data_IF_686278277631
#
_entry.id   IF_686278277631
#
_cell.length_a   1.000
_cell.length_b   1.000
_cell.length_c   1.000
_cell.angle_alpha   90.00
_cell.angle_beta   90.00
_cell.angle_gamma   90.00
#
_symmetry.space_group_name_H-M   'P 1'
#
loop_
_entity.id
_entity.type
_entity.pdbx_description
1 polymer ?
#
# COMPACT_ATOMS: atom_id res chain seq x y z
N UNK A 1 11.24 -3.00 13.21
CA UNK A 1 10.57 -1.82 12.48
C UNK A 1 9.44 -2.38 12.84
N UNK A 2 8.47 -2.27 12.68
CA UNK A 2 7.21 -2.95 13.55
C UNK A 2 6.46 -3.32 11.90
N UNK A 3 6.03 -4.47 11.72
CA UNK A 3 6.09 -5.47 10.96
C UNK A 3 4.49 -5.17 11.24
N UNK A 4 3.89 -5.08 12.24
CA UNK A 4 2.39 -5.40 12.11
C UNK A 4 1.88 -4.77 13.13
N UNK A 5 0.92 -3.66 12.85
CA UNK A 5 -0.26 -3.18 14.26
C UNK A 5 -1.02 -3.90 14.44
N UNK A 6 -1.09 -3.97 16.04
CA UNK A 6 -1.85 -5.45 16.11
C UNK A 6 -3.09 -4.93 16.24
N UNK A 7 -3.87 -5.79 16.84
CA UNK A 7 -5.02 -5.80 16.94
C UNK A 7 -5.12 -6.18 17.88
N UNK A 8 -5.75 -5.70 18.99
CA UNK A 8 -5.65 -6.42 20.27
C UNK A 8 -5.89 -7.65 20.76
N UNK A 9 -5.29 -8.46 21.41
CA UNK A 9 -5.57 -9.99 21.46
C UNK A 9 -6.35 -11.16 21.09
N UNK A 10 -7.96 -10.37 21.68
CA UNK A 10 -8.88 -10.90 21.33
C UNK A 10 -8.83 -11.74 19.86
N UNK A 11 -8.79 -10.47 19.42
CA UNK A 11 -8.87 -10.80 17.69
C UNK A 11 -8.24 -11.37 17.25
N UNK A 12 -6.95 -11.50 17.36
CA UNK A 12 -6.14 -12.02 16.98
C UNK A 12 -5.94 -13.59 16.69
N UNK A 13 -6.07 -14.43 17.52
CA UNK A 13 -5.54 -15.31 17.45
C UNK A 13 -5.01 -15.64 16.43
N UNK A 14 -4.37 -15.22 15.23
CA UNK A 14 -3.71 -15.16 14.33
C UNK A 14 -4.29 -14.88 13.58
N UNK A 15 -5.45 -14.14 13.38
CA UNK A 15 -6.67 -14.41 12.19
C UNK A 15 -6.55 -12.42 12.12
N UNK A 16 -6.72 -11.86 13.18
CA UNK A 16 -7.27 -10.37 12.46
C UNK A 16 -6.16 -9.57 12.78
N UNK A 17 -5.24 -9.67 12.74
CA UNK A 17 -4.16 -8.36 12.67
C UNK A 17 -4.03 -7.98 11.41
N UNK A 18 -3.69 -6.97 11.33
CA UNK A 18 -3.11 -6.09 10.67
C UNK A 18 -1.73 -6.34 10.09
N UNK A 19 -1.40 -6.55 8.47
CA UNK A 19 0.18 -6.76 8.45
C UNK A 19 0.69 -5.47 7.99
N UNK A 20 1.68 -5.05 8.53
CA UNK A 20 2.12 -3.82 8.58
C UNK A 20 3.55 -4.11 7.44
N UNK A 21 3.42 -3.10 6.78
CA UNK A 21 4.68 -3.17 5.73
C UNK A 21 5.32 -1.80 5.46
N UNK A 22 6.91 -1.82 4.99
CA UNK A 22 7.07 -0.52 4.24
C UNK A 22 6.88 -0.72 3.41
N UNK A 23 6.80 0.15 2.47
CA UNK A 23 6.43 0.62 1.06
C UNK A 23 7.96 -0.24 -0.18
N UNK A 24 9.04 0.59 0.69
CA UNK A 24 10.12 -0.03 0.21
C UNK A 24 10.18 -1.92 0.23
N UNK A 25 9.80 -2.76 1.33
CA UNK A 25 9.88 -3.97 1.55
C UNK A 25 8.86 -5.04 0.45
N UNK A 26 8.15 -3.60 0.47
CA UNK A 26 7.62 -4.55 -1.38
C UNK A 26 8.11 -4.58 -1.96
N UNK A 27 9.22 -3.31 -2.67
CA UNK A 27 9.42 -4.03 -3.96
C UNK A 27 10.32 -4.68 -3.45
N UNK A 28 11.17 -4.54 -2.48
CA UNK A 28 12.23 -5.82 -1.82
C UNK A 28 11.53 -6.73 -2.61
N UNK A 29 10.74 -7.60 -1.87
CA UNK A 29 9.87 -8.41 -1.79
C UNK A 29 9.75 -9.29 -3.22
N UNK A 30 9.32 -8.16 -4.34
CA UNK A 30 9.21 -8.90 -5.73
C UNK A 30 9.85 -8.94 -6.85
N UNK A 31 11.58 -8.34 -5.82
CA UNK A 31 12.88 -8.93 -6.60
C UNK A 31 13.05 -10.07 -6.09
N UNK A 32 13.37 -10.36 -4.65
CA UNK A 32 13.84 -11.28 -4.01
C UNK A 32 13.64 -12.36 -3.65
N UNK A 33 12.17 -12.18 -3.66
CA UNK A 33 11.74 -13.36 -3.17
C UNK A 33 9.76 -12.92 -3.68
N UNK A 34 9.16 -13.61 -4.86
CA UNK A 34 8.56 -13.07 -5.68
C UNK A 34 7.34 -14.31 -4.73
N UNK A 35 7.19 -15.05 -4.06
CA UNK A 35 6.62 -15.74 -3.93
C UNK A 35 6.04 -15.15 -1.96
N UNK A 36 6.50 -14.79 -1.65
CA UNK A 36 6.36 -13.97 -0.51
C UNK A 36 5.81 -12.34 -0.69
N UNK A 37 5.90 -12.38 -2.06
CA UNK A 37 5.23 -10.81 -2.64
C UNK A 37 4.24 -11.34 -3.21
N UNK A 38 3.89 -11.97 -3.60
CA UNK A 38 2.38 -12.84 -3.65
C UNK A 38 1.76 -13.30 -2.96
N UNK A 39 2.36 -13.96 -1.54
CA UNK A 39 1.35 -14.14 -0.80
C UNK A 39 0.89 -12.81 0.02
N UNK A 40 1.84 -11.29 -0.12
CA UNK A 40 1.44 -9.99 0.75
C UNK A 40 0.42 -10.02 0.04
N UNK A 41 0.32 -9.40 -1.50
CA UNK A 41 -0.90 -8.78 -2.22
C UNK A 41 -2.48 -9.53 -1.43
N UNK A 42 -2.03 -10.78 -1.20
CA UNK A 42 -3.23 -11.41 -1.12
C UNK A 42 -3.79 -11.18 0.19
N UNK A 43 -2.85 -10.69 1.04
CA UNK A 43 -3.15 -10.68 2.83
C UNK A 43 -4.61 -9.94 3.11
N UNK A 44 -5.33 -10.00 4.11
CA UNK A 44 -6.36 -10.24 4.02
C UNK A 44 -6.65 -8.68 4.57
N UNK A 45 -5.90 -8.12 5.27
CA UNK A 45 -6.18 -6.67 5.91
C UNK A 45 -4.06 -6.08 5.76
N UNK A 46 -4.10 -5.08 4.96
CA UNK A 46 -2.50 -4.83 5.08
C UNK A 46 -2.34 -3.38 5.25
N UNK A 47 -1.33 -2.78 5.95
CA UNK A 47 -1.15 -1.59 5.58
C UNK A 47 0.38 -1.29 5.24
N UNK A 48 0.25 -0.28 4.49
CA UNK A 48 1.45 0.17 3.68
C UNK A 48 1.96 1.17 4.36
N UNK A 49 3.08 1.50 4.98
CA UNK A 49 4.02 2.60 5.47
C UNK A 49 4.71 3.20 4.58
N UNK A 50 4.96 4.43 4.53
CA UNK A 50 5.69 5.14 3.92
C UNK A 50 5.74 5.06 2.37
N UNK A 51 4.24 5.15 1.70
CA UNK A 51 4.14 4.82 0.55
C UNK A 51 4.95 6.50 -0.41
N UNK A 52 5.49 5.95 -1.56
CA UNK A 52 6.13 7.17 -1.79
C UNK A 52 8.17 7.19 -1.89
N UNK A 53 8.26 5.98 -1.18
CA UNK A 53 9.45 6.11 -1.03
C UNK A 53 10.63 5.26 -1.52
N UNK A 54 9.53 3.99 -2.47
CA UNK A 54 9.93 2.93 -3.17
C UNK A 54 10.04 3.42 -4.17
N UNK A 55 11.15 2.35 -4.74
CA UNK A 55 11.31 2.30 -6.34
C UNK A 55 10.55 1.77 -6.78
N UNK A 56 9.97 3.27 -8.18
CA UNK A 56 9.03 2.88 -8.71
C UNK A 56 9.06 1.10 -9.87
N UNK A 57 10.37 1.17 -10.03
CA UNK A 57 9.81 -0.23 -10.87
C UNK A 57 11.19 -0.85 -10.66
N UNK A 58 11.30 -2.34 -10.53
CA UNK A 58 12.24 -2.99 -10.56
C UNK A 58 12.54 -4.06 -11.42
N UNK A 59 13.65 -3.92 -11.78
CA UNK A 59 14.33 -4.93 -12.44
C UNK A 59 14.40 -6.45 -12.45
N UNK A 60 14.25 -7.37 -12.94
CA UNK A 60 14.81 -8.78 -13.12
C UNK A 60 15.07 -9.64 -13.94
N UNK A 61 16.12 -9.97 -14.55
CA UNK A 61 15.95 -10.73 -15.25
C UNK A 61 15.88 -9.84 -17.01
N UNK A 62 15.87 -8.97 -16.89
CA UNK A 62 15.39 -8.10 -18.10
C UNK A 62 13.96 -8.05 -17.85
N UNK A 63 13.43 -8.37 -17.17
CA UNK A 63 11.56 -7.98 -17.21
C UNK A 63 11.75 -6.13 -15.86
N UNK A 64 10.89 -5.50 -16.04
CA UNK A 64 10.69 -4.58 -15.37
C UNK A 64 8.93 -4.38 -14.55
N UNK A 65 9.21 -4.35 -13.10
CA UNK A 65 7.97 -4.76 -12.51
C UNK A 65 7.69 -3.28 -11.70
N UNK A 66 6.47 -2.97 -11.71
CA UNK A 66 6.42 -2.02 -11.03
C UNK A 66 5.30 -2.54 -9.80
N UNK A 67 6.37 -2.83 -8.55
CA UNK A 67 5.81 -3.62 -7.29
C UNK A 67 4.58 -3.27 -6.49
N UNK A 68 4.21 -1.84 -6.47
CA UNK A 68 3.43 -1.32 -5.02
C UNK A 68 2.55 -0.99 -6.22
N UNK A 69 2.22 -0.58 -7.34
CA UNK A 69 1.53 -0.38 -8.56
C UNK A 69 0.53 -1.71 -8.63
N UNK A 70 1.40 -2.69 -8.80
CA UNK A 70 0.77 -4.22 -9.45
C UNK A 70 0.24 -4.33 -8.07
N UNK A 71 0.67 -4.02 -7.03
CA UNK A 71 -0.23 -4.49 -5.47
C UNK A 71 -1.26 -3.90 -5.46
N UNK A 72 -1.35 -2.65 -5.32
CA UNK A 72 -2.34 -1.93 -4.97
C UNK A 72 -3.39 -2.15 -6.02
N UNK A 73 -3.33 -2.24 -7.38
CA UNK A 73 -4.49 -2.61 -8.53
C UNK A 73 -4.81 -4.02 -8.40
N UNK A 74 -4.17 -5.19 -7.73
CA UNK A 74 -4.49 -6.29 -7.70
C UNK A 74 -5.81 -6.15 -6.25
N UNK A 75 -5.05 -5.46 -5.23
CA UNK A 75 -5.96 -5.84 -4.21
C UNK A 75 -6.94 -4.65 -4.35
N UNK A 76 -7.37 -3.89 -4.97
CA UNK A 76 -8.32 -2.89 -5.99
C UNK A 76 -9.43 -3.79 -6.51
N UNK A 77 -9.09 -4.64 -7.17
CA UNK A 77 -9.75 -5.89 -8.09
C UNK A 77 -10.29 -6.92 -7.05
N UNK A 78 -9.76 -7.19 -6.02
CA UNK A 78 -10.39 -8.03 -5.15
C UNK A 78 -10.82 -7.66 -3.74
N UNK A 79 -10.66 -5.92 -3.44
CA UNK A 79 -11.43 -5.27 -3.09
C UNK A 79 -10.66 -5.65 -1.26
N UNK A 80 -9.80 -6.36 -1.22
CA UNK A 80 -8.63 -6.25 0.57
C UNK A 80 -8.62 -5.04 0.57
N UNK A 81 -9.23 -5.08 2.31
CA UNK A 81 -8.48 -3.79 2.96
C UNK A 81 -7.65 -3.24 3.00
N UNK A 82 -7.02 -2.43 2.58
CA UNK A 82 -5.72 -2.20 2.63
C UNK A 82 -5.42 -0.57 3.14
N UNK A 83 -4.42 0.00 4.36
CA UNK A 83 -4.48 1.02 4.96
C UNK A 83 -2.85 1.49 4.64
N UNK A 84 -2.94 2.98 4.13
CA UNK A 84 -1.61 3.43 3.79
C UNK A 84 -1.18 4.64 4.41
N UNK A 85 -0.17 4.98 4.76
CA UNK A 85 0.56 6.34 5.58
C UNK A 85 1.61 6.74 4.27
N UNK A 86 1.74 7.97 3.83
CA UNK A 86 2.48 8.90 3.13
C UNK A 86 2.72 9.97 3.64
N UNK A 87 3.62 10.61 3.20
CA UNK A 87 4.58 11.69 3.43
C UNK A 87 4.09 12.50 1.94
N UNK A 88 3.83 11.84 0.80
CA UNK A 88 2.89 12.27 -0.54
C UNK A 88 1.88 13.35 -0.14
N UNK A 89 1.72 14.46 -1.06
CA UNK A 89 -0.06 15.17 -1.11
C UNK A 89 -0.78 14.07 -2.09
N UNK A 90 -1.97 14.43 -1.70
CA UNK A 90 -2.92 13.92 -2.93
C UNK A 90 -2.21 14.23 -4.42
N UNK A 91 -2.15 15.37 -4.27
CA UNK A 91 -1.19 15.29 -5.89
C UNK A 91 -0.17 15.15 -6.31
N UNK A 92 1.13 14.57 -5.51
CA UNK A 92 1.68 13.90 -5.51
C UNK A 92 1.82 12.30 -5.67
N UNK A 93 0.54 11.91 -5.27
CA UNK A 93 0.75 10.47 -5.41
C UNK A 93 -0.03 10.09 -6.58
N UNK A 94 -1.18 11.48 -7.30
CA UNK A 94 -1.42 11.24 -8.78
C UNK A 94 -0.55 11.53 -9.99
N UNK A 95 0.92 12.64 -9.16
CA UNK A 95 1.96 12.23 -10.33
C UNK A 95 2.94 10.99 -10.02
N UNK A 96 2.82 10.49 -9.19
CA UNK A 96 3.81 9.49 -8.52
C UNK A 96 3.55 7.85 -8.89
N UNK A 97 2.15 7.88 -9.00
CA UNK A 97 1.56 6.71 -9.29
C UNK A 97 0.81 7.08 -10.97
N UNK A 98 0.03 7.81 -10.77
CA UNK A 98 -0.66 8.07 -12.22
C UNK A 98 -1.92 8.45 -11.97
N UNK A 99 -2.80 8.75 -12.65
CA UNK A 99 -4.41 9.05 -12.23
C UNK A 99 -5.22 7.55 -12.18
N UNK A 100 -5.04 6.81 -12.83
CA UNK A 100 -5.83 5.62 -12.78
C UNK A 100 -5.54 4.89 -11.01
N UNK A 101 -3.86 5.25 -10.89
CA UNK A 101 -3.77 4.79 -9.25
C UNK A 101 -5.05 5.29 -8.60
N UNK A 102 -4.56 6.58 -8.55
CA UNK A 102 -4.77 7.62 -7.61
C UNK A 102 -6.54 7.76 -7.54
N UNK A 103 -7.07 7.42 -8.44
CA UNK A 103 -8.49 7.05 -8.53
C UNK A 103 -8.89 6.17 -7.34
N UNK A 104 -7.76 4.76 -8.20
CA UNK A 104 -8.40 3.34 -6.99
C UNK A 104 -8.45 3.77 -5.80
N UNK A 105 -7.00 4.53 -5.32
CA UNK A 105 -6.91 4.07 -3.99
C UNK A 105 -7.85 5.44 -3.17
N UNK A 106 -8.65 6.69 -4.05
CA UNK A 106 -9.96 6.60 -3.50
C UNK A 106 -10.69 6.12 -2.95
N UNK A 107 -11.16 4.88 -3.78
CA UNK A 107 -11.91 3.85 -3.56
C UNK A 107 -11.53 3.05 -2.93
N UNK A 108 -10.59 2.12 -2.34
CA UNK A 108 -10.05 1.41 -2.22
C UNK A 108 -9.54 1.90 -0.51
N UNK A 109 -9.40 3.03 -0.06
CA UNK A 109 -8.60 3.06 1.04
C UNK A 109 -9.25 4.04 1.69
N UNK A 110 -9.76 3.71 2.54
CA UNK A 110 -10.71 5.05 3.47
C UNK A 110 -10.03 5.94 4.05
N UNK A 111 -8.57 5.27 4.84
CA UNK A 111 -7.97 6.39 5.51
C UNK A 111 -6.21 6.25 4.94
N UNK A 112 -6.43 7.02 4.40
CA UNK A 112 -5.15 7.65 4.49
C UNK A 112 -4.07 8.76 5.06
N UNK A 113 -3.06 8.37 5.79
CA UNK A 113 -2.59 9.32 6.71
C UNK A 113 -1.68 9.95 6.03
N UNK A 114 -1.35 11.36 5.94
CA UNK A 114 -0.13 12.57 5.64
C UNK A 114 0.70 12.72 6.40
N UNK A 115 1.73 12.18 6.01
CA UNK A 115 2.61 12.35 7.31
C UNK A 115 3.11 13.82 7.35
N UNK A 116 2.53 14.71 6.72
CA UNK A 116 3.13 15.93 6.78
C UNK A 116 2.19 17.01 7.65
N UNK A 117 1.83 16.39 8.53
CA UNK A 117 0.50 17.02 9.51
C UNK A 117 -0.73 17.05 9.25
N UNK A 118 -1.35 16.84 8.03
CA UNK A 118 -2.35 16.65 7.67
C UNK A 118 -3.09 15.31 6.99
N UNK A 119 -4.24 15.06 7.77
CA UNK A 119 -4.59 13.89 7.49
C UNK A 119 -5.87 13.65 7.23
N UNK A 120 -6.49 13.68 5.93
CA UNK A 120 -7.87 13.49 5.62
C UNK A 120 -8.33 12.79 4.80
N UNK A 121 -9.07 11.70 5.19
CA UNK A 121 -9.31 10.80 4.18
C UNK A 121 -10.58 11.64 3.19
N UNK A 122 -11.30 12.25 3.44
CA UNK A 122 -12.32 13.14 2.91
C UNK A 122 -11.31 13.97 1.96
N UNK A 123 -10.34 14.46 1.85
CA UNK A 123 -9.77 15.91 1.10
C UNK A 123 -9.35 14.68 -0.39
N UNK A 124 -8.84 13.09 -0.18
CA UNK A 124 -8.54 12.24 -0.89
C UNK A 124 -9.93 12.22 -1.81
N UNK A 125 -11.07 11.33 -1.11
CA UNK A 125 -12.27 11.14 -1.95
C UNK A 125 -12.94 12.57 -2.45
N UNK A 126 -12.85 13.87 -1.62
CA UNK A 126 -14.03 14.37 -2.53
C UNK A 126 -12.87 15.45 -3.18
N UNK A 127 -12.72 15.35 -4.32
CA UNK A 127 -11.58 16.30 -4.51
C UNK A 127 -12.03 17.26 -4.53
N UNK A 128 -12.93 18.31 -4.58
CA UNK A 128 -13.09 19.30 -4.77
C UNK A 128 -12.82 19.95 -3.57
#
# INVERSE_FOLDING_TARGET
>A
MLNTLHIPKPYNEGTYGIRIVDAKYIAYLCKNNYEAYRKLISTDMLGIDDLGTEPSEVLDYGNVYTPVIDLLTKRYEEQLFTMITTNLTPQQIREHYGDRIADRLNEMVKKIVFNNGTYRTDKLATPG
#
